data_IF_468896199914
#
_entry.id   IF_468896199914
#
_cell.length_a   1.000
_cell.length_b   1.000
_cell.length_c   1.000
_cell.angle_alpha   90.00
_cell.angle_beta   90.00
_cell.angle_gamma   90.00
#
_symmetry.space_group_name_H-M   'P 1'
#
loop_
_entity.id
_entity.type
_entity.pdbx_description
1 polymer ?
#
# COMPACT_ATOMS: atom_id res chain seq x y z
N UNK A 1 -4.39 -28.94 50.73
CA UNK A 1 -3.55 -27.59 49.91
C UNK A 1 -3.12 -28.35 48.86
N UNK A 2 -3.49 -27.45 47.65
CA UNK A 2 -2.96 -28.02 46.03
C UNK A 2 -2.68 -26.22 45.67
N UNK A 3 -0.96 -26.31 45.19
CA UNK A 3 -0.79 -24.85 44.94
C UNK A 3 -1.45 -24.85 43.50
N UNK A 4 -2.04 -23.77 43.40
CA UNK A 4 -2.31 -23.05 41.82
C UNK A 4 -1.12 -22.90 41.11
N UNK A 5 -1.01 -23.90 40.61
CA UNK A 5 0.41 -23.26 39.49
C UNK A 5 0.15 -22.02 38.44
N UNK A 6 0.67 -21.13 39.01
CA UNK A 6 0.38 -19.61 38.28
C UNK A 6 1.01 -19.66 36.59
N UNK A 7 0.52 -20.38 35.70
CA UNK A 7 1.17 -20.06 34.30
C UNK A 7 1.61 -18.81 33.74
N UNK A 8 2.74 -18.61 33.61
CA UNK A 8 2.86 -16.87 33.32
C UNK A 8 2.27 -16.93 31.86
N UNK A 9 1.47 -16.08 31.98
CA UNK A 9 1.28 -15.25 30.99
C UNK A 9 1.76 -14.56 29.71
N UNK A 10 3.08 -15.43 28.44
CA UNK A 10 3.58 -14.87 27.83
C UNK A 10 2.84 -13.84 27.21
N UNK A 11 3.49 -12.37 27.24
CA UNK A 11 3.01 -11.38 26.33
C UNK A 11 3.58 -11.16 25.08
N UNK A 12 2.54 -11.89 24.29
CA UNK A 12 2.68 -11.88 22.74
C UNK A 12 2.43 -10.38 22.25
N UNK A 13 3.59 -9.50 22.39
CA UNK A 13 3.66 -8.40 21.92
C UNK A 13 4.80 -7.73 21.58
N UNK A 14 4.78 -7.52 20.06
CA UNK A 14 5.88 -6.57 19.46
C UNK A 14 5.75 -7.53 17.54
N UNK A 15 5.39 -8.43 17.10
CA UNK A 15 5.32 -9.20 16.11
C UNK A 15 4.78 -8.10 15.16
N UNK A 16 3.87 -7.26 15.19
CA UNK A 16 3.02 -6.24 14.15
C UNK A 16 3.80 -4.93 14.26
N UNK A 17 4.97 -4.06 15.24
CA UNK A 17 5.35 -2.67 15.41
C UNK A 17 6.75 -3.47 14.17
N UNK A 18 7.37 -4.25 14.50
CA UNK A 18 8.76 -4.73 13.78
C UNK A 18 8.72 -4.35 12.38
N UNK A 19 7.06 -5.57 11.80
CA UNK A 19 7.14 -5.09 10.26
C UNK A 19 6.34 -4.60 9.86
N UNK A 20 5.82 -3.06 9.93
CA UNK A 20 5.42 -1.75 9.97
C UNK A 20 6.06 -0.47 9.91
N UNK A 21 7.48 -0.90 10.94
CA UNK A 21 8.54 -0.35 10.56
C UNK A 21 9.44 -0.62 9.91
N UNK A 22 10.06 -2.09 9.91
CA UNK A 22 10.64 -2.16 8.49
C UNK A 22 10.27 -1.97 7.59
N UNK A 23 8.81 -1.74 7.48
CA UNK A 23 8.44 -1.61 5.89
C UNK A 23 8.69 0.11 5.48
N UNK A 24 8.40 0.69 6.76
CA UNK A 24 8.54 1.99 6.50
C UNK A 24 10.75 2.46 6.30
N UNK A 25 11.02 1.93 6.87
CA UNK A 25 12.56 1.85 6.69
C UNK A 25 13.21 1.53 4.86
N UNK A 26 12.32 0.71 4.77
CA UNK A 26 12.32 0.41 2.95
C UNK A 26 11.90 1.42 1.97
N UNK A 27 10.34 1.69 2.43
CA UNK A 27 9.87 2.56 1.41
C UNK A 27 10.98 3.82 1.71
N UNK A 28 11.78 4.47 2.41
CA UNK A 28 12.45 5.29 2.87
C UNK A 28 13.56 5.26 1.92
N UNK A 29 14.35 3.87 2.36
CA UNK A 29 15.57 3.57 1.86
C UNK A 29 15.54 3.22 0.15
N UNK A 30 14.49 3.06 -0.42
CA UNK A 30 14.30 2.94 -1.63
C UNK A 30 14.01 4.34 -2.20
N UNK A 31 13.30 5.08 -1.63
CA UNK A 31 13.27 6.63 -2.13
C UNK A 31 14.45 7.30 -2.25
N UNK A 32 15.21 7.68 -0.95
CA UNK A 32 16.73 7.89 -0.93
C UNK A 32 17.86 7.15 -1.53
N UNK A 33 17.59 6.09 -2.16
CA UNK A 33 18.32 5.60 -2.76
C UNK A 33 18.39 6.03 -4.56
N UNK A 34 16.67 6.27 -4.52
CA UNK A 34 16.80 6.53 -6.18
C UNK A 34 16.89 7.66 -6.58
N UNK A 35 16.56 8.51 -5.58
CA UNK A 35 16.84 10.64 -5.50
C UNK A 35 18.24 10.78 -5.73
N UNK A 36 19.21 9.87 -4.41
CA UNK A 36 20.98 10.13 -4.69
C UNK A 36 20.89 9.72 -6.04
N UNK A 37 21.04 8.25 -7.06
CA UNK A 37 20.85 8.07 -8.13
C UNK A 37 20.73 9.04 -8.79
N UNK A 38 19.71 9.66 -8.95
CA UNK A 38 18.62 10.56 -9.95
C UNK A 38 19.38 11.82 -9.72
N UNK A 39 20.09 12.70 -8.61
CA UNK A 39 20.70 13.69 -8.59
C UNK A 39 22.32 13.62 -9.19
N UNK A 40 22.79 12.32 -8.91
CA UNK A 40 24.26 11.98 -9.44
C UNK A 40 23.53 11.83 -11.31
N UNK A 41 22.69 11.57 -11.46
CA UNK A 41 22.35 11.58 -13.22
C UNK A 41 22.26 13.06 -13.30
N UNK A 42 21.57 13.88 -12.57
CA UNK A 42 21.47 14.89 -13.06
C UNK A 42 23.31 16.10 -12.85
N UNK A 43 23.13 15.87 -11.47
CA UNK A 43 25.14 16.22 -11.80
C UNK A 43 26.24 16.13 -12.74
N UNK A 44 25.60 14.85 -13.33
CA UNK A 44 26.20 14.35 -14.58
C UNK A 44 26.30 15.07 -15.77
N UNK A 45 24.78 15.39 -15.63
CA UNK A 45 23.91 16.02 -17.29
C UNK A 45 24.71 17.55 -17.19
N UNK A 46 24.56 18.00 -16.16
CA UNK A 46 25.08 19.50 -15.75
C UNK A 46 26.88 19.77 -16.16
N UNK A 47 27.27 18.60 -15.88
CA UNK A 47 28.69 18.69 -16.46
C UNK A 47 28.76 18.69 -17.99
N UNK A 48 27.99 17.57 -18.67
CA UNK A 48 27.50 17.52 -20.17
C UNK A 48 26.93 18.72 -20.84
N UNK A 49 26.50 19.71 -20.12
CA UNK A 49 25.72 20.90 -20.48
C UNK A 49 26.97 22.03 -20.59
N UNK A 50 27.65 21.85 -19.21
CA UNK A 50 29.51 22.77 -19.48
C UNK A 50 30.19 22.59 -21.05
N UNK A 51 30.20 21.40 -21.28
CA UNK A 51 31.40 20.94 -22.09
C UNK A 51 30.95 21.72 -23.74
N UNK A 52 31.49 21.92 -24.50
CA UNK A 52 31.75 22.53 -26.03
C UNK A 52 30.11 21.75 -26.85
N UNK A 53 29.81 20.77 -26.13
CA UNK A 53 28.84 20.41 -26.97
C UNK A 53 27.14 20.79 -26.51
N UNK A 54 27.17 21.01 -25.38
CA UNK A 54 25.95 21.46 -24.56
C UNK A 54 24.56 21.58 -25.23
N UNK A 55 23.67 21.34 -24.62
CA UNK A 55 22.44 21.16 -25.51
C UNK A 55 21.20 21.65 -24.33
N UNK A 56 20.69 22.75 -24.84
CA UNK A 56 19.15 22.47 -23.94
C UNK A 56 18.38 21.53 -23.67
N UNK A 57 18.82 20.20 -24.27
CA UNK A 57 18.16 18.81 -23.91
C UNK A 57 18.46 18.57 -22.76
N UNK A 58 19.93 18.97 -22.10
CA UNK A 58 20.83 18.58 -20.78
C UNK A 58 20.53 19.18 -19.78
N UNK A 59 19.84 20.38 -20.16
CA UNK A 59 19.19 21.28 -18.91
C UNK A 59 17.36 20.54 -18.70
N UNK A 60 17.42 20.02 -19.67
CA UNK A 60 15.91 19.18 -19.43
C UNK A 60 15.67 18.28 -18.64
N UNK A 61 17.32 17.70 -18.86
CA UNK A 61 17.70 16.24 -17.96
C UNK A 61 18.25 16.81 -16.19
N UNK A 62 18.61 17.74 -15.92
CA UNK A 62 19.38 18.34 -15.19
C UNK A 62 17.82 18.09 -14.16
N UNK A 63 17.05 18.92 -15.00
CA UNK A 63 15.63 19.17 -14.24
C UNK A 63 14.82 18.32 -14.21
N UNK A 64 15.17 17.09 -15.06
CA UNK A 64 14.01 15.91 -15.00
C UNK A 64 14.48 15.05 -13.84
N UNK A 65 15.55 14.90 -14.08
CA UNK A 65 16.35 13.54 -12.97
C UNK A 65 15.73 13.81 -11.64
N UNK A 66 16.18 14.44 -11.29
CA UNK A 66 15.39 14.83 -9.86
C UNK A 66 14.16 14.83 -9.57
N UNK A 67 13.18 15.42 -10.56
CA UNK A 67 11.62 14.89 -10.59
C UNK A 67 11.51 13.41 -10.67
N UNK A 68 11.72 12.71 -11.23
CA UNK A 68 11.96 11.14 -11.32
C UNK A 68 12.28 10.58 -10.09
N UNK A 69 13.79 11.20 -9.50
CA UNK A 69 13.99 10.92 -7.99
C UNK A 69 12.79 11.17 -6.71
N UNK A 70 11.95 11.91 -7.38
CA UNK A 70 11.01 12.32 -6.20
C UNK A 70 9.93 11.54 -5.94
N UNK A 71 9.69 10.84 -7.36
CA UNK A 71 8.54 9.90 -7.83
C UNK A 71 7.78 8.90 -6.95
N UNK A 72 8.76 7.98 -6.27
CA UNK A 72 8.74 7.20 -5.06
C UNK A 72 7.91 7.48 -3.74
N UNK A 73 8.56 8.65 -3.09
CA UNK A 73 8.67 9.16 -2.22
C UNK A 73 7.29 10.33 -2.52
N UNK A 74 6.81 10.83 -3.34
CA UNK A 74 5.62 11.15 -3.85
C UNK A 74 4.52 10.33 -3.99
N UNK A 75 4.71 8.96 -4.72
CA UNK A 75 3.29 7.99 -4.44
C UNK A 75 3.13 7.48 -3.17
N UNK A 76 4.37 6.98 -2.41
CA UNK A 76 4.01 6.43 -0.80
C UNK A 76 3.25 7.56 -0.07
N UNK A 77 3.78 8.52 -0.36
CA UNK A 77 3.13 9.95 0.85
C UNK A 77 1.93 9.89 0.32
N UNK A 78 0.87 10.15 -1.28
CA UNK A 78 0.41 10.06 -1.68
C UNK A 78 -1.09 9.26 -1.49
N UNK A 79 -0.65 7.64 -1.57
CA UNK A 79 -1.43 6.65 -1.45
C UNK A 79 -1.90 6.16 0.37
N UNK A 80 -0.71 6.93 1.03
CA UNK A 80 -0.35 7.13 2.42
C UNK A 80 -1.95 8.19 2.64
N UNK A 81 -1.71 9.37 2.19
CA UNK A 81 -3.38 10.65 2.34
C UNK A 81 -4.17 9.37 1.54
N UNK A 82 -4.38 8.97 0.26
CA UNK A 82 -6.09 8.30 0.54
C UNK A 82 -6.06 7.66 1.24
N UNK A 83 -5.45 6.64 1.90
CA UNK A 83 -5.68 5.93 2.91
C UNK A 83 -6.11 6.23 4.12
N UNK A 84 -5.50 7.50 4.66
CA UNK A 84 -5.86 7.98 6.06
C UNK A 84 -7.44 9.10 5.73
N UNK A 85 -7.70 9.41 4.29
CA UNK A 85 -8.91 9.50 3.89
C UNK A 85 -9.88 8.35 3.87
N UNK A 86 -9.77 7.49 3.32
CA UNK A 86 -10.83 6.12 3.40
C UNK A 86 -11.01 6.15 5.22
N UNK A 87 -10.11 6.24 5.88
CA UNK A 87 -10.36 5.89 7.39
C UNK A 87 -10.97 7.06 8.05
N UNK A 88 -11.13 8.44 7.87
CA UNK A 88 -11.47 9.44 8.37
C UNK A 88 -12.95 9.57 7.66
N UNK A 89 -13.50 8.87 6.77
CA UNK A 89 -14.85 9.16 6.47
C UNK A 89 -15.64 7.82 7.45
N UNK A 90 -16.64 8.11 7.59
CA UNK A 90 -17.10 7.65 8.06
C UNK A 90 -17.49 6.35 7.36
N UNK A 91 -17.69 5.11 7.65
CA UNK A 91 -17.74 4.22 6.97
C UNK A 91 -19.18 4.30 6.36
N UNK A 92 -19.70 4.00 5.07
CA UNK A 92 -20.70 4.36 4.84
C UNK A 92 -21.84 3.88 5.73
N UNK A 93 -22.68 4.33 6.13
CA UNK A 93 -23.61 3.83 6.54
C UNK A 93 -24.68 2.80 5.77
N UNK A 94 -24.50 1.71 6.05
CA UNK A 94 -24.76 0.06 5.12
C UNK A 94 -26.14 0.65 4.65
N UNK A 95 -25.85 1.61 3.35
CA UNK A 95 -27.46 1.66 2.51
C UNK A 95 -28.00 0.67 2.27
N UNK A 96 -29.01 0.10 2.90
CA UNK A 96 -29.21 -1.54 2.61
C UNK A 96 -29.39 -1.59 1.66
N UNK A 97 -29.03 -2.44 1.30
CA UNK A 97 -28.25 -3.21 0.06
C UNK A 97 -29.53 -3.56 -1.19
N UNK A 98 -29.94 -2.59 -1.93
CA UNK A 98 -31.03 -3.07 -2.93
C UNK A 98 -31.81 -4.49 -2.82
N UNK A 99 -32.69 -4.84 -1.69
CA UNK A 99 -33.09 -5.82 -1.64
C UNK A 99 -33.40 -6.13 -3.50
N UNK A 100 -32.49 -7.06 -3.96
CA UNK A 100 -32.56 -7.50 -5.44
C UNK A 100 -33.95 -8.08 -5.33
N UNK A 101 -34.84 -7.39 -5.69
CA UNK A 101 -36.23 -7.73 -6.24
C UNK A 101 -35.84 -8.89 -7.14
N UNK A 102 -36.26 -9.88 -7.10
CA UNK A 102 -35.49 -10.82 -8.05
C UNK A 102 -36.03 -11.23 -9.35
N UNK A 103 -35.62 -11.02 -10.40
CA UNK A 103 -35.80 -11.45 -11.58
C UNK A 103 -36.63 -12.66 -11.48
N UNK A 104 -37.51 -12.85 -11.85
CA UNK A 104 -38.25 -14.25 -11.38
C UNK A 104 -37.67 -16.02 -12.54
N UNK A 105 -37.23 -15.03 -13.40
CA UNK A 105 -36.27 -16.02 -14.25
C UNK A 105 -34.71 -16.59 -13.66
N UNK A 106 -34.77 -16.60 -12.54
CA UNK A 106 -32.73 -16.43 -12.43
C UNK A 106 -32.80 -17.13 -11.12
N UNK A 107 -33.52 -17.17 -10.20
CA UNK A 107 -33.63 -17.79 -8.58
C UNK A 107 -33.51 -19.26 -8.13
N UNK A 108 -33.19 -20.08 -8.98
CA UNK A 108 -33.03 -21.33 -8.42
C UNK A 108 -31.46 -21.73 -8.37
N UNK A 109 -30.91 -20.57 -9.50
CA UNK A 109 -29.40 -21.26 -9.67
C UNK A 109 -28.73 -20.42 -9.00
N UNK A 110 -28.89 -19.26 -8.60
CA UNK A 110 -28.47 -18.23 -7.50
C UNK A 110 -28.58 -18.43 -6.41
N UNK A 111 -29.41 -19.28 -6.03
CA UNK A 111 -29.95 -20.19 -4.11
C UNK A 111 -29.15 -21.32 -4.47
N UNK A 112 -28.77 -22.03 -5.39
CA UNK A 112 -27.71 -22.46 -4.91
C UNK A 112 -26.27 -23.09 -5.07
N UNK A 113 -25.89 -21.76 -6.05
CA UNK A 113 -24.36 -21.07 -5.83
C UNK A 113 -24.48 -20.26 -3.96
N UNK A 114 -25.21 -19.79 -3.64
CA UNK A 114 -25.22 -18.94 -2.57
C UNK A 114 -25.15 -19.62 -1.39
N UNK A 115 -25.78 -21.09 -1.95
CA UNK A 115 -25.43 -22.26 -0.28
C UNK A 115 -23.91 -23.09 -0.80
N UNK A 116 -23.66 -22.67 -1.89
CA UNK A 116 -22.45 -23.48 -2.01
C UNK A 116 -21.07 -23.03 -1.71
N UNK A 117 -21.36 -21.40 -2.37
CA UNK A 117 -20.11 -19.93 -1.22
C UNK A 117 -20.69 -20.40 0.41
N UNK A 118 -21.40 -20.32 0.77
CA UNK A 118 -21.56 -20.46 2.37
C UNK A 118 -21.10 -21.56 3.07
N UNK A 119 -21.08 -23.36 2.16
CA UNK A 119 -20.42 -24.48 2.83
C UNK A 119 -19.22 -23.72 2.51
N UNK A 120 -18.44 -23.53 1.62
CA UNK A 120 -17.36 -23.10 1.06
C UNK A 120 -16.65 -22.69 2.39
N UNK A 121 -17.03 -21.34 2.94
CA UNK A 121 -16.55 -20.34 3.98
C UNK A 121 -16.92 -21.48 5.20
N UNK A 122 -17.68 -22.44 5.74
CA UNK A 122 -18.16 -23.00 6.53
C UNK A 122 -16.66 -24.26 6.45
N UNK A 123 -16.25 -24.36 5.39
CA UNK A 123 -15.19 -25.64 5.62
C UNK A 123 -13.59 -25.00 5.20
N UNK A 124 -13.73 -23.13 4.93
CA UNK A 124 -12.44 -22.36 5.25
C UNK A 124 -12.46 -21.78 6.76
N UNK A 125 -13.57 -22.11 7.43
CA UNK A 125 -13.43 -21.64 8.60
C UNK A 125 -13.30 -22.43 10.27
N UNK A 126 -12.75 -24.16 9.49
CA UNK A 126 -13.06 -24.74 10.35
C UNK A 126 -11.65 -25.72 10.39
#
# INVERSE_FOLDING_TARGET
>A
MTALTQVPRFTIGTVGDTSNTSRRLLVIGVSVLSLVACLSLAWWQWQRFESANGTFQNLGYVLQWPLFGLAPAYMFWRMRKLRDREAAEPAPTPTPRPKLIPDDDGDDELVAYNRYLAALNDQENR
#
